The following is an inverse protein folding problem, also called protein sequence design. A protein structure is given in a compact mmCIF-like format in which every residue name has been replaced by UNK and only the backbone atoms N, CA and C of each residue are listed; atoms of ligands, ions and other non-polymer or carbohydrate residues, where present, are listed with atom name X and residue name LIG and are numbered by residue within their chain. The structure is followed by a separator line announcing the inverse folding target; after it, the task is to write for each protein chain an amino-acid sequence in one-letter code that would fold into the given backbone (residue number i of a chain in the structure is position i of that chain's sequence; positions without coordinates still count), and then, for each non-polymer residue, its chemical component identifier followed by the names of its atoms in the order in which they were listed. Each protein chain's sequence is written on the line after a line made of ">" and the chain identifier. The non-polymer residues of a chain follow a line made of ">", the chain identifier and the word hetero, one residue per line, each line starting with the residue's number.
data_IF_052847242953
#
_entry.id   IF_052847242953
#
_cell.length_a   1.000
_cell.length_b   1.000
_cell.length_c   1.000
_cell.angle_alpha   90.00
_cell.angle_beta   90.00
_cell.angle_gamma   90.00
#
_symmetry.space_group_name_H-M   'P 1'
#
loop_
_entity.id
_entity.type
_entity.pdbx_description
1 polymer ?
#
# COMPACT_ATOMS: atom_id res chain seq x y z
N UNK A 1 -1.03 -8.46 7.51
CA UNK A 1 -1.00 -9.75 8.38
C UNK A 1 0.51 -10.22 8.77
N UNK A 2 1.26 -10.66 7.96
CA UNK A 2 2.61 -10.93 8.12
C UNK A 2 3.53 -10.34 8.30
N UNK A 3 2.96 -8.57 9.12
CA UNK A 3 4.08 -7.61 9.20
C UNK A 3 3.39 -7.04 10.33
N UNK A 4 2.68 -7.43 10.76
CA UNK A 4 1.51 -7.09 11.83
C UNK A 4 1.01 -7.82 13.33
N UNK A 5 1.46 -7.58 14.43
CA UNK A 5 1.27 -8.46 15.67
C UNK A 5 0.25 -7.55 16.53
N UNK A 6 0.35 -8.30 17.67
CA UNK A 6 -0.31 -7.25 19.23
C UNK A 6 0.10 -5.84 19.71
N UNK A 7 1.54 -5.70 18.81
CA UNK A 7 2.00 -4.27 19.12
C UNK A 7 2.32 -3.73 17.79
N UNK A 8 1.36 -3.87 17.05
CA UNK A 8 1.44 -2.85 16.10
C UNK A 8 -0.38 -2.42 15.92
N UNK A 9 -0.31 -0.63 15.57
CA UNK A 9 -1.24 -0.02 15.61
C UNK A 9 -1.56 -0.12 13.83
N UNK A 10 -2.42 -0.31 12.90
CA UNK A 10 -3.16 0.32 12.22
C UNK A 10 -3.93 1.34 12.11
N UNK A 11 -4.00 2.37 11.27
CA UNK A 11 -5.01 3.49 11.00
C UNK A 11 -5.07 3.37 9.41
N UNK A 12 -6.37 3.34 9.20
CA UNK A 12 -6.71 2.89 7.82
C UNK A 12 -7.83 4.12 7.70
N UNK A 13 -7.65 4.29 6.67
CA UNK A 13 -8.55 5.63 5.80
C UNK A 13 -10.25 4.45 5.45
N UNK A 14 -11.15 5.26 5.34
CA UNK A 14 -12.46 4.42 5.77
C UNK A 14 -12.81 3.92 4.60
N UNK A 15 -12.47 4.78 3.33
CA UNK A 15 -12.89 4.03 2.14
C UNK A 15 -11.58 3.17 1.57
N UNK A 16 -10.79 2.71 2.27
CA UNK A 16 -9.88 1.58 1.84
C UNK A 16 -10.57 0.80 1.12
N UNK A 17 -10.13 0.08 0.14
CA UNK A 17 -10.71 -1.15 -0.39
C UNK A 17 -11.34 -2.26 0.45
N UNK A 18 -12.58 -3.23 0.34
CA UNK A 18 -12.35 -4.46 0.79
C UNK A 18 -11.04 -5.42 1.33
N UNK A 19 -10.58 -5.86 0.19
CA UNK A 19 -9.52 -6.70 0.62
C UNK A 19 -8.48 -6.05 1.52
N UNK A 20 -8.42 -5.02 1.64
CA UNK A 20 -7.65 -4.55 2.67
C UNK A 20 -8.07 -4.48 4.09
N UNK A 21 -9.01 -4.29 3.99
CA UNK A 21 -10.13 -4.41 5.19
C UNK A 21 -10.22 -6.16 6.19
N UNK A 22 -10.14 -6.86 4.75
CA UNK A 22 -10.11 -8.47 5.08
C UNK A 22 -8.68 -8.75 5.76
N UNK A 23 -7.81 -8.14 4.88
CA UNK A 23 -6.36 -8.67 5.17
C UNK A 23 -5.68 -7.77 6.53
N UNK A 24 -6.49 -6.52 7.09
CA UNK A 24 -6.52 -5.97 8.59
C UNK A 24 -6.90 -7.08 9.72
N UNK A 25 -8.10 -7.06 9.10
CA UNK A 25 -9.23 -8.78 9.97
C UNK A 25 -8.82 -9.76 10.50
N UNK A 26 -7.54 -10.41 9.47
CA UNK A 26 -6.71 -11.64 9.82
C UNK A 26 -4.97 -11.02 9.94
N UNK A 27 -5.13 -10.02 10.77
CA UNK A 27 -3.90 -9.88 11.41
C UNK A 27 -4.29 -9.40 12.99
N UNK A 28 -3.21 -10.21 14.39
CA UNK A 28 -3.48 -9.50 15.57
C UNK A 28 -3.33 -8.13 15.67
N UNK A 29 -3.04 -7.04 15.36
CA UNK A 29 -3.43 -5.57 15.07
C UNK A 29 -4.39 -5.56 15.33
N UNK A 30 -4.52 -4.03 16.42
CA UNK A 30 -5.35 -3.08 16.63
C UNK A 30 -5.24 -2.07 15.75
N UNK A 31 -6.78 -1.94 14.87
CA UNK A 31 -7.26 -0.84 14.19
C UNK A 31 -8.05 -0.02 14.80
N UNK A 32 -7.39 1.30 13.75
CA UNK A 32 -8.64 2.43 13.78
C UNK A 32 -8.45 3.24 12.56
N UNK A 33 -10.17 2.87 12.74
CA UNK A 33 -10.48 3.51 11.12
C UNK A 33 -10.43 5.23 11.49
N UNK A 34 -9.60 6.20 10.64
CA UNK A 34 -9.54 7.73 10.30
C UNK A 34 -11.00 7.60 9.22
N UNK A 35 -11.33 9.22 9.73
CA UNK A 35 -12.57 9.40 8.35
C UNK A 35 -11.46 9.76 7.18
N UNK A 36 -12.29 9.37 5.94
CA UNK A 36 -11.80 9.48 4.92
C UNK A 36 -11.17 10.60 4.49
N UNK A 37 -9.67 11.12 4.12
CA UNK A 37 -9.27 11.84 3.82
C UNK A 37 -8.79 13.02 5.36
N UNK A 38 -9.35 12.48 6.32
CA UNK A 38 -8.88 13.78 7.01
C UNK A 38 -7.67 13.63 8.21
N UNK A 39 -7.02 13.86 7.43
CA UNK A 39 -5.56 14.11 7.83
C UNK A 39 -5.01 14.13 9.24
N UNK A 40 -5.80 15.49 9.61
CA UNK A 40 -6.01 16.11 11.18
C UNK A 40 -6.09 15.34 11.92
N UNK A 41 -7.25 14.27 11.76
CA UNK A 41 -7.52 13.25 12.96
C UNK A 41 -6.46 12.64 12.23
N UNK A 42 -5.95 11.87 12.01
CA UNK A 42 -4.99 10.85 11.50
C UNK A 42 -3.52 11.28 12.04
N UNK A 43 -3.33 12.78 12.13
CA UNK A 43 -2.02 13.49 12.92
C UNK A 43 -2.01 13.41 14.40
N UNK A 44 -3.23 13.42 14.75
CA UNK A 44 -3.73 13.39 16.16
C UNK A 44 -3.71 11.87 16.95
N UNK A 45 -4.00 10.88 15.82
CA UNK A 45 -4.02 9.25 16.42
C UNK A 45 -2.36 9.12 16.19
N UNK A 46 -1.71 9.35 15.63
CA UNK A 46 0.01 9.00 15.55
C UNK A 46 0.25 9.46 16.60
N UNK A 47 0.25 11.07 17.23
CA UNK A 47 0.77 11.86 17.94
C UNK A 47 0.58 11.05 19.34
N UNK A 48 -1.17 10.31 19.42
CA UNK A 48 -1.61 10.00 20.25
C UNK A 48 -0.73 8.80 20.57
N UNK A 49 -0.45 8.18 19.55
CA UNK A 49 -0.08 6.26 19.96
C UNK A 49 0.93 6.17 19.80
N UNK A 50 1.81 6.93 18.80
CA UNK A 50 3.43 6.71 18.88
C UNK A 50 4.65 6.17 19.43
N UNK A 51 3.64 6.48 20.95
CA UNK A 51 4.85 5.77 21.92
C UNK A 51 4.15 4.26 22.71
N UNK A 52 3.13 4.21 22.85
CA UNK A 52 2.48 3.02 23.02
C UNK A 52 2.56 1.44 22.16
N UNK A 53 2.83 2.09 20.84
CA UNK A 53 3.37 0.94 20.05
C UNK A 53 4.86 1.15 19.12
N UNK A 54 5.06 -0.66 19.16
CA UNK A 54 6.39 -0.76 18.37
C UNK A 54 6.24 -0.04 16.68
N UNK A 55 4.68 -0.12 16.24
CA UNK A 55 4.83 -0.53 14.93
C UNK A 55 3.24 0.60 15.00
N UNK A 56 3.87 1.43 14.09
CA UNK A 56 2.13 2.29 13.25
C UNK A 56 2.19 1.80 11.76
N UNK A 57 0.90 1.38 11.31
CA UNK A 57 0.90 1.24 9.66
C UNK A 57 -0.32 2.19 9.70
N UNK A 58 0.39 3.35 8.49
CA UNK A 58 -1.25 4.14 7.70
C UNK A 58 -1.52 3.20 6.12
N UNK A 59 -2.60 2.92 6.68
CA UNK A 59 -3.21 2.51 5.61
C UNK A 59 -4.20 3.00 4.53
N UNK A 60 -3.72 3.38 3.42
CA UNK A 60 -4.11 4.46 2.34
C UNK A 60 -4.64 3.45 0.59
N UNK A 61 -5.18 4.18 0.11
CA UNK A 61 -5.17 4.03 -1.31
C UNK A 61 -4.74 5.57 -2.22
N UNK A 62 -3.70 5.49 -2.73
CA UNK A 62 -3.21 6.67 -3.89
C UNK A 62 -4.35 7.63 -4.76
N UNK A 63 -5.62 6.26 -5.06
CA UNK A 63 -6.90 7.35 -5.90
C UNK A 63 -8.05 6.38 -5.41
N UNK A 64 -8.76 6.48 -4.67
CA UNK A 64 -9.73 5.58 -4.00
C UNK A 64 -10.51 5.48 -5.22
N UNK A 65 -11.10 3.95 -5.01
CA UNK A 65 -12.28 3.36 -6.02
C UNK A 65 -13.20 4.53 -6.21
N UNK A 66 -14.54 4.54 -5.62
CA UNK A 66 -15.29 4.78 -5.71
C UNK A 66 -16.03 6.57 -6.34
N UNK A 67 -14.89 7.49 -5.17
CA UNK A 67 -15.02 8.80 -5.13
C UNK A 67 -13.87 9.19 -6.27
N UNK A 68 -12.86 8.46 -6.62
CA UNK A 68 -11.93 8.89 -7.82
C UNK A 68 -10.92 10.36 -7.62
N UNK A 69 -11.51 10.54 -5.88
CA UNK A 69 -10.35 11.38 -5.15
C UNK A 69 -8.68 10.71 -4.90
N UNK A 70 -7.93 12.00 -4.50
CA UNK A 70 -6.52 11.74 -4.19
C UNK A 70 -6.09 11.45 -2.93
N UNK A 71 -5.32 10.58 -2.47
CA UNK A 71 -4.86 11.43 -1.02
C UNK A 71 -3.68 12.03 -1.13
N UNK A 72 -3.44 12.83 -0.16
CA UNK A 72 -2.18 13.77 0.18
C UNK A 72 -1.08 13.52 0.30
N UNK A 73 -0.71 12.64 -0.15
CA UNK A 73 1.25 11.72 -0.13
C UNK A 73 1.83 12.49 0.56
N UNK A 74 2.01 13.82 0.21
CA UNK A 74 3.29 14.94 0.33
C UNK A 74 2.78 14.99 2.16
N UNK A 75 1.69 15.16 2.05
CA UNK A 75 1.28 15.68 3.87
C UNK A 75 1.48 14.15 4.51
N UNK A 76 1.72 12.75 3.59
CA UNK A 76 1.66 11.48 4.81
C UNK A 76 2.97 11.19 4.87
N UNK A 77 3.55 11.83 3.76
CA UNK A 77 5.42 11.49 3.63
C UNK A 77 5.67 12.36 5.06
N UNK A 78 5.69 13.22 4.83
CA UNK A 78 5.79 14.32 5.98
C UNK A 78 5.84 14.24 7.87
N UNK A 79 4.20 13.49 7.81
CA UNK A 79 3.30 12.53 8.58
C UNK A 79 4.81 11.61 9.34
N UNK A 80 4.58 10.36 8.42
CA UNK A 80 5.65 9.47 8.77
C UNK A 80 7.08 10.21 8.65
N UNK A 81 7.95 10.82 8.32
CA UNK A 81 9.49 11.38 8.28
C UNK A 81 9.08 11.88 9.55
N UNK A 82 8.41 12.48 10.49
CA UNK A 82 8.31 12.71 12.21
C UNK A 82 7.92 12.07 12.69
N UNK A 83 7.87 10.68 12.51
CA UNK A 83 7.92 9.65 13.73
C UNK A 83 8.75 8.30 13.14
N UNK A 84 9.83 7.77 13.80
CA UNK A 84 10.62 7.43 12.69
C UNK A 84 9.84 5.68 13.14
N UNK A 85 8.73 5.17 14.00
CA UNK A 85 7.65 3.91 14.05
C UNK A 85 6.90 4.02 12.60
N UNK A 86 6.24 5.29 12.16
CA UNK A 86 5.19 4.97 11.38
C UNK A 86 5.46 4.66 9.86
N UNK A 87 5.27 3.72 9.40
CA UNK A 87 5.08 2.84 8.06
C UNK A 87 3.83 3.37 6.89
N UNK A 88 4.16 3.29 5.86
CA UNK A 88 3.54 3.87 4.82
C UNK A 88 3.16 2.46 4.22
N UNK A 89 1.39 2.09 4.48
CA UNK A 89 1.17 1.13 3.34
C UNK A 89 -0.12 1.73 1.95
N UNK A 90 0.60 1.78 1.44
CA UNK A 90 -0.08 2.69 -0.14
C UNK A 90 -0.71 1.77 -0.70
N UNK A 91 -1.72 2.01 -2.05
CA UNK A 91 -2.63 1.12 -2.42
C UNK A 91 -2.33 1.98 -3.62
N UNK A 92 -2.25 1.65 -4.64
CA UNK A 92 -1.90 1.95 -6.40
C UNK A 92 -2.85 1.75 -6.97
N UNK A 93 -3.42 0.92 -6.65
CA UNK A 93 -4.33 -0.20 -7.80
C UNK A 93 -4.91 0.60 -9.26
N UNK A 94 -5.44 1.65 -8.57
CA UNK A 94 -6.08 2.85 -9.36
C UNK A 94 -5.21 3.78 -10.35
N UNK A 95 -4.05 4.03 -9.41
CA UNK A 95 -3.10 4.93 -10.14
C UNK A 95 -1.97 4.68 -10.84
N UNK A 96 -1.55 3.04 -10.89
CA UNK A 96 -0.62 2.43 -12.06
C UNK A 96 -1.29 2.74 -13.11
N UNK A 97 -0.22 3.10 -14.46
CA UNK A 97 -0.02 3.18 -15.76
C UNK A 97 -1.56 4.69 -16.10
N UNK A 98 -1.80 5.04 -14.90
CA UNK A 98 -2.73 6.15 -14.94
C UNK A 98 -1.72 7.30 -15.06
N UNK A 99 -1.06 7.40 -13.83
CA UNK A 99 -0.81 8.45 -13.18
C UNK A 99 1.02 8.60 -13.20
N UNK A 100 1.60 9.38 -12.87
CA UNK A 100 2.92 9.65 -13.54
C UNK A 100 4.31 9.64 -14.23
N UNK A 101 5.04 10.09 -14.44
CA UNK A 101 5.41 9.91 -16.19
C UNK A 101 5.76 8.65 -16.52
N UNK A 102 6.42 8.15 -15.75
CA UNK A 102 6.25 6.55 -16.28
C UNK A 102 5.48 5.08 -15.90
N UNK A 103 4.14 6.07 -15.44
CA UNK A 103 3.34 4.75 -15.45
C UNK A 103 2.84 4.47 -13.59
N UNK A 104 4.07 4.94 -13.04
CA UNK A 104 4.29 3.71 -12.02
C UNK A 104 3.06 4.72 -10.37
N UNK A 105 2.27 5.58 -10.59
CA UNK A 105 1.22 5.95 -9.77
C UNK A 105 1.52 7.11 -9.25
N UNK A 106 1.02 7.05 -8.49
CA UNK A 106 1.01 9.05 -7.23
C UNK A 106 2.23 9.13 -6.72
N UNK A 107 2.67 7.76 -6.08
CA UNK A 107 3.76 8.46 -5.61
C UNK A 107 5.24 8.15 -6.67
N UNK A 108 4.96 8.15 -7.77
CA UNK A 108 5.87 8.54 -8.82
C UNK A 108 5.46 9.97 -8.90
N UNK A 109 4.53 10.20 -9.32
CA UNK A 109 4.34 11.57 -9.38
C UNK A 109 4.56 12.75 -8.48
N UNK A 110 4.35 12.56 -7.59
CA UNK A 110 4.80 13.06 -6.20
C UNK A 110 6.40 13.18 -5.86
N UNK A 111 6.71 12.32 -6.15
CA UNK A 111 8.35 11.82 -6.39
C UNK A 111 8.50 11.40 -5.08
N UNK A 112 7.61 10.48 -4.54
CA UNK A 112 7.99 10.11 -3.19
C UNK A 112 8.22 8.51 -2.57
N UNK A 113 8.46 7.72 -3.71
CA UNK A 113 8.19 6.03 -3.90
C UNK A 113 9.07 5.45 -2.61
N UNK A 114 10.16 6.47 -2.90
CA UNK A 114 11.20 5.89 -1.45
C UNK A 114 10.59 5.86 -0.15
N UNK A 115 9.73 6.63 0.16
CA UNK A 115 9.00 7.13 1.37
C UNK A 115 8.24 6.05 1.66
N UNK A 116 7.53 5.28 0.62
CA UNK A 116 6.49 4.22 1.08
C UNK A 116 7.07 3.03 1.28
N UNK A 117 6.67 2.34 2.14
CA UNK A 117 7.67 1.22 2.68
C UNK A 117 6.75 0.13 2.02
N UNK A 118 5.24 -0.34 1.89
CA UNK A 118 4.67 -0.90 1.34
C UNK A 118 3.58 -0.75 0.06
N UNK A 119 4.21 -0.33 -1.53
CA UNK A 119 3.56 0.25 -2.32
C UNK A 119 3.28 -1.27 -3.10
N UNK A 120 1.73 -1.19 -3.15
CA UNK A 120 0.91 -2.27 -3.59
C UNK A 120 0.38 -2.21 -5.03
N UNK A 121 0.45 -3.02 -6.66
CA UNK A 121 -0.43 -2.99 -7.48
C UNK A 121 -1.05 -4.17 -8.04
N UNK A 122 -2.28 -3.99 -8.74
CA UNK A 122 -2.45 -4.55 -9.33
C UNK A 122 -2.34 -4.57 -10.90
N UNK A 123 -1.91 -5.77 -11.37
CA UNK A 123 -1.92 -6.58 -12.75
C UNK A 123 -3.66 -6.42 -13.47
N UNK A 124 -4.73 -6.36 -12.60
CA UNK A 124 -6.16 -6.70 -13.36
C UNK A 124 -6.63 -5.29 -12.81
N UNK A 125 -6.28 -4.33 -13.84
CA UNK A 125 -6.84 -2.74 -14.14
C UNK A 125 -6.00 -2.43 -15.10
N UNK A 126 -5.34 -1.20 -15.21
CA UNK A 126 -4.45 -1.02 -16.23
C UNK A 126 -3.60 -2.20 -17.46
N UNK A 127 -3.17 -2.92 -16.44
CA UNK A 127 -2.39 -3.54 -17.22
C UNK A 127 -3.18 -5.16 -17.75
N UNK A 128 -4.52 -4.99 -17.76
CA UNK A 128 -5.39 -6.24 -18.41
C UNK A 128 -4.72 -7.48 -17.89
N UNK A 129 -4.23 -7.75 -17.21
CA UNK A 129 -3.73 -9.23 -16.48
C UNK A 129 -4.38 -9.59 -15.63
N UNK A 130 -4.06 -10.21 -14.31
CA UNK A 130 -3.94 -10.86 -13.16
C UNK A 130 -2.60 -11.06 -12.29
N UNK A 131 -3.28 -11.23 -10.97
CA UNK A 131 -2.10 -10.72 -10.26
C UNK A 131 -1.96 -9.50 -9.02
N UNK A 132 -0.84 -9.52 -8.51
CA UNK A 132 -0.65 -8.21 -8.03
C UNK A 132 1.01 -8.13 -7.78
N UNK A 133 1.80 -7.12 -7.09
CA UNK A 133 2.70 -7.21 -6.61
C UNK A 133 2.53 -5.83 -5.20
N UNK A 134 3.82 -6.06 -4.51
CA UNK A 134 4.50 -5.53 -3.84
C UNK A 134 5.84 -4.74 -3.87
N UNK A 135 5.83 -3.71 -3.74
CA UNK A 135 7.34 -3.13 -3.89
C UNK A 135 7.55 -2.50 -2.37
N UNK A 136 8.64 -2.82 -2.01
CA UNK A 136 9.21 -2.78 -0.23
C UNK A 136 10.47 -3.05 -0.64
N UNK A 137 11.46 -2.95 0.56
CA UNK A 137 13.15 -2.62 0.82
C UNK A 137 13.16 -3.75 0.88
N UNK A 138 14.13 -4.03 0.21
CA UNK A 138 14.59 -5.55 0.70
C UNK A 138 14.93 -6.60 1.77
N UNK A 139 14.86 -5.83 3.03
CA UNK A 139 14.81 -6.59 4.29
C UNK A 139 13.29 -6.90 4.34
N UNK A 140 12.65 -6.09 3.97
CA UNK A 140 10.75 -6.58 3.77
C UNK A 140 10.19 -7.23 2.94
N UNK A 141 11.00 -7.45 1.88
CA UNK A 141 10.71 -8.74 0.90
C UNK A 141 11.53 -9.80 1.10
N UNK A 142 12.67 -10.08 1.64
CA UNK A 142 13.30 -10.99 2.41
C UNK A 142 12.46 -11.86 3.47
N UNK A 143 12.36 -11.04 4.52
CA UNK A 143 11.25 -11.11 5.54
C UNK A 143 9.53 -11.84 5.11
N UNK A 144 8.99 -11.10 4.21
CA UNK A 144 7.57 -11.77 3.42
C UNK A 144 7.72 -12.71 2.79
N UNK A 145 8.76 -13.26 1.94
CA UNK A 145 9.59 -14.38 1.32
C UNK A 145 9.16 -15.43 2.22
N UNK A 146 9.38 -15.55 3.48
CA UNK A 146 9.59 -16.64 4.66
C UNK A 146 8.71 -16.99 5.91
N UNK A 147 7.73 -15.58 5.62
CA UNK A 147 6.55 -15.28 6.27
C UNK A 147 5.28 -14.82 6.13
N UNK A 148 4.86 -14.48 4.30
CA UNK A 148 3.76 -14.59 4.35
C UNK A 148 3.09 -15.76 3.72
N UNK A 149 1.89 -16.14 4.54
CA UNK A 149 1.29 -17.58 3.98
C UNK A 149 0.94 -17.28 2.44
N UNK A 150 -0.12 -16.30 1.93
CA UNK A 150 -0.73 -16.39 0.94
C UNK A 150 0.16 -16.26 -0.25
N UNK A 151 1.53 -15.95 -0.10
CA UNK A 151 2.76 -15.92 -0.76
C UNK A 151 3.71 -17.74 -1.04
N UNK A 152 3.71 -18.35 0.25
CA UNK A 152 4.37 -19.68 0.55
C UNK A 152 3.16 -20.79 -0.10
N UNK A 153 2.13 -20.24 0.50
CA UNK A 153 1.09 -21.61 0.13
C UNK A 153 0.41 -21.36 -0.94
N UNK A 154 0.88 -20.44 -2.17
CA UNK A 154 0.02 -20.35 -3.67
C UNK A 154 1.20 -20.52 -4.81
N UNK A 155 0.28 -21.53 -5.40
CA UNK A 155 0.79 -21.69 -6.56
C UNK A 155 1.16 -20.54 -7.93
N UNK A 156 2.25 -20.73 -8.43
CA UNK A 156 2.94 -19.11 -9.46
C UNK A 156 1.75 -18.73 -10.12
N UNK A 157 1.84 -17.63 -10.65
CA UNK A 157 0.81 -17.01 -11.88
C UNK A 157 1.34 -18.13 -13.26
N UNK A 158 0.66 -18.01 -14.11
CA UNK A 158 0.78 -19.16 -15.22
C UNK A 158 1.76 -18.14 -16.09
N UNK A 159 2.55 -18.91 -16.85
CA UNK A 159 3.75 -18.33 -17.62
C UNK A 159 3.21 -16.79 -18.71
N UNK A 160 1.47 -17.93 -19.36
CA UNK A 160 1.58 -16.77 -20.38
C UNK A 160 0.79 -15.46 -19.74
N UNK A 161 0.32 -15.43 -18.05
CA UNK A 161 0.03 -14.28 -18.03
C UNK A 161 1.10 -13.33 -17.06
N UNK A 162 2.49 -14.02 -16.95
CA UNK A 162 3.18 -12.75 -16.91
C UNK A 162 3.74 -12.52 -17.86
N UNK A 163 4.18 -13.74 -19.22
CA UNK A 163 4.21 -12.82 -20.52
C UNK A 163 3.32 -11.30 -21.13
N UNK A 164 2.23 -12.10 -21.02
CA UNK A 164 1.29 -10.92 -21.38
C UNK A 164 1.53 -9.47 -19.92
N UNK A 165 1.71 -10.05 -18.82
CA UNK A 165 1.70 -8.41 -17.63
C UNK A 165 3.20 -8.05 -18.28
N UNK A 166 4.01 -8.47 -18.86
CA UNK A 166 5.86 -7.95 -19.41
C UNK A 166 5.04 -7.36 -20.60
N UNK A 167 4.61 -7.53 -21.72
CA UNK A 167 4.46 -7.11 -23.16
C UNK A 167 3.68 -5.56 -22.84
N UNK A 168 2.44 -5.72 -21.90
CA UNK A 168 1.35 -4.69 -21.36
C UNK A 168 1.98 -3.31 -21.44
N UNK A 169 2.93 -3.15 -20.72
CA UNK A 169 3.84 -1.74 -20.04
C UNK A 169 4.76 -1.33 -21.39
N UNK A 170 5.46 -2.19 -22.08
CA UNK A 170 6.12 -1.99 -23.57
C UNK A 170 5.04 -1.76 -24.51
N UNK A 171 4.13 -1.55 -24.57
CA UNK A 171 3.01 -1.21 -25.54
C UNK A 171 2.45 -0.20 -24.87
N UNK A 172 2.31 0.63 -24.29
CA UNK A 172 1.65 1.86 -23.14
C UNK A 172 2.97 3.12 -23.82
N UNK A 173 3.92 2.34 -23.93
CA UNK A 173 5.36 3.55 -24.12
C UNK A 173 5.73 3.85 -25.83
N UNK A 174 4.83 3.33 -26.86
CA UNK A 174 4.88 3.82 -27.99
C UNK A 174 3.48 4.07 -28.57
#
# INVERSE_FOLDING_TARGET
>A
PAVCDTKTLILADKLIHASLIDGIRLSDAKCIRYRHNEYSQLERLVETYHKEYEQIIIVTESIFSMDGDEADLPRLVKLKRKYPNVLLYLDEAHAVGVRGTGGLGCAEAYGCISDIDFLVGTFGKALASSGAYIVCRQVIRDYLINKMRPFIFTTALPPVTLQWTSFVPVSYTH
#
